data_IF_061720476399
#
_entry.id   IF_061720476399
#
_cell.length_a   1.000
_cell.length_b   1.000
_cell.length_c   1.000
_cell.angle_alpha   90.00
_cell.angle_beta   90.00
_cell.angle_gamma   90.00
#
_symmetry.space_group_name_H-M   'P 1'
#
loop_
_entity.id
_entity.type
_entity.pdbx_description
1 polymer ?
#
# COMPACT_ATOMS: atom_id res chain seq x y z
N UNK A 1 6.46 10.15 26.31
CA UNK A 1 5.65 8.72 25.78
C UNK A 1 6.99 7.70 25.18
N UNK A 2 7.76 8.40 24.63
CA UNK A 2 8.94 8.04 23.40
C UNK A 2 9.98 7.43 24.67
N UNK A 3 10.44 8.15 25.55
CA UNK A 3 11.33 7.61 26.75
C UNK A 3 10.73 6.38 27.23
N UNK A 4 9.62 6.66 27.61
CA UNK A 4 8.65 5.09 28.22
C UNK A 4 8.26 3.99 27.19
N UNK A 5 8.78 4.54 26.39
CA UNK A 5 8.84 3.01 25.15
C UNK A 5 10.07 1.86 24.82
N UNK A 6 11.32 3.07 25.28
CA UNK A 6 12.03 2.75 25.34
C UNK A 6 12.72 2.23 26.79
N UNK A 7 12.04 2.58 27.78
CA UNK A 7 11.41 2.01 29.18
C UNK A 7 11.05 0.73 29.65
N UNK A 8 10.02 0.81 28.44
CA UNK A 8 9.36 -0.70 28.23
C UNK A 8 9.58 -1.69 27.41
N UNK A 9 10.52 -1.36 26.45
CA UNK A 9 11.24 -2.02 25.76
C UNK A 9 12.36 -2.80 26.22
N UNK A 10 12.95 -2.10 27.26
CA UNK A 10 14.83 -2.26 27.44
C UNK A 10 14.22 -3.35 28.51
N UNK A 11 13.19 -3.32 29.92
CA UNK A 11 13.15 -3.55 30.68
C UNK A 11 12.04 -5.28 29.88
N UNK A 12 11.84 -5.36 28.94
CA UNK A 12 11.35 -6.40 28.31
C UNK A 12 9.58 -6.36 29.09
N UNK A 13 9.10 -5.43 29.20
CA UNK A 13 7.49 -5.33 29.47
C UNK A 13 6.39 -4.75 28.38
N UNK A 14 6.68 -4.97 27.00
CA UNK A 14 5.87 -4.78 26.21
C UNK A 14 5.82 -3.11 25.60
N UNK A 15 4.38 -2.77 25.74
CA UNK A 15 4.36 -1.49 24.71
C UNK A 15 4.09 -0.52 26.26
N UNK A 16 4.00 0.85 26.21
CA UNK A 16 3.45 1.70 26.96
C UNK A 16 2.29 2.05 26.92
N UNK A 17 1.19 1.44 28.69
CA UNK A 17 -0.12 1.54 28.47
C UNK A 17 -0.57 2.77 28.69
N UNK A 18 0.63 3.94 29.88
CA UNK A 18 0.69 5.09 30.42
C UNK A 18 2.07 5.51 30.76
N UNK A 19 2.07 6.94 30.57
CA UNK A 19 3.06 7.58 31.46
C UNK A 19 2.51 8.53 32.15
N UNK A 20 2.18 8.71 33.85
CA UNK A 20 2.17 9.22 34.20
C UNK A 20 2.34 10.44 35.50
N UNK A 21 2.30 11.55 35.45
CA UNK A 21 2.77 12.34 36.49
C UNK A 21 2.39 12.51 37.78
N UNK A 22 3.09 12.23 38.93
CA UNK A 22 3.10 11.40 40.42
C UNK A 22 1.86 12.12 41.41
N UNK A 23 1.12 11.70 42.51
CA UNK A 23 1.96 11.95 43.64
C UNK A 23 2.34 10.72 44.29
N UNK A 24 3.97 11.04 45.67
CA UNK A 24 4.04 10.35 46.65
C UNK A 24 4.42 8.57 46.82
N UNK A 25 5.89 8.39 46.69
CA UNK A 25 6.18 7.75 47.65
C UNK A 25 6.32 7.84 48.86
N UNK A 26 6.41 6.51 50.14
CA UNK A 26 6.24 7.20 51.28
C UNK A 26 7.56 7.60 51.90
N UNK A 27 7.68 8.04 53.01
CA UNK A 27 9.06 7.97 53.26
C UNK A 27 9.84 6.72 53.90
N UNK A 28 11.23 6.49 52.95
CA UNK A 28 11.77 5.15 54.07
C UNK A 28 12.57 4.90 52.92
N UNK A 29 13.23 4.97 51.78
CA UNK A 29 14.18 4.56 51.32
C UNK A 29 15.51 5.47 50.64
N UNK A 30 16.29 5.57 51.42
CA UNK A 30 17.89 6.17 50.96
C UNK A 30 17.96 5.57 50.03
N UNK A 31 18.05 6.37 48.61
CA UNK A 31 19.10 6.01 47.32
C UNK A 31 18.98 7.07 46.48
N UNK A 32 20.22 7.09 45.34
CA UNK A 32 20.95 8.08 45.14
C UNK A 32 19.67 8.62 43.80
N UNK A 33 19.17 9.72 43.40
CA UNK A 33 18.39 10.28 42.84
C UNK A 33 18.94 10.39 41.35
N UNK A 34 18.66 10.02 40.28
CA UNK A 34 18.78 10.23 38.91
C UNK A 34 17.67 11.10 37.90
N UNK A 35 18.32 12.42 37.24
CA UNK A 35 17.43 13.47 36.47
C UNK A 35 17.51 12.71 35.69
N UNK A 36 16.68 12.54 34.54
CA UNK A 36 16.46 12.23 33.03
C UNK A 36 16.64 12.77 32.07
N UNK A 37 17.20 13.30 31.38
CA UNK A 37 17.23 14.41 30.10
C UNK A 37 16.98 14.17 29.36
N UNK A 38 16.81 12.55 28.94
CA UNK A 38 16.25 11.97 27.43
C UNK A 38 17.24 10.94 26.88
N UNK A 39 16.37 10.08 26.13
CA UNK A 39 17.34 8.84 25.43
C UNK A 39 16.58 9.22 23.51
N UNK A 40 18.19 9.22 23.47
CA UNK A 40 18.31 9.17 21.54
C UNK A 40 17.72 7.44 21.50
N UNK A 41 17.09 7.33 20.38
CA UNK A 41 16.72 5.81 19.32
C UNK A 41 17.60 5.43 19.25
N UNK A 42 18.99 5.39 19.18
CA UNK A 42 20.60 5.20 19.12
C UNK A 42 20.84 4.36 20.05
N UNK A 43 20.62 5.06 21.17
CA UNK A 43 21.09 4.44 22.56
C UNK A 43 20.47 2.87 23.08
N UNK A 44 21.78 2.09 22.84
CA UNK A 44 21.49 0.64 23.13
C UNK A 44 21.33 0.26 24.57
N UNK A 45 21.74 1.00 25.58
CA UNK A 45 21.99 0.94 26.97
C UNK A 45 21.01 1.91 27.91
N UNK A 46 20.11 1.72 28.68
CA UNK A 46 20.02 3.15 29.50
C UNK A 46 21.03 3.71 29.86
N UNK A 47 21.92 3.25 30.57
CA UNK A 47 24.09 3.66 30.81
C UNK A 47 23.77 4.63 29.70
N UNK A 48 23.55 4.79 28.50
CA UNK A 48 24.08 5.17 27.12
C UNK A 48 23.21 6.59 27.21
N UNK A 49 21.79 6.56 28.03
CA UNK A 49 21.24 7.73 27.79
C UNK A 49 21.38 8.88 28.49
N UNK A 50 21.49 9.96 27.99
CA UNK A 50 21.85 11.16 29.23
C UNK A 50 21.06 11.50 30.14
N UNK A 51 21.86 11.40 31.53
CA UNK A 51 21.31 11.92 32.54
C UNK A 51 21.90 12.57 33.50
N UNK A 52 21.57 13.74 34.36
CA UNK A 52 21.88 14.83 34.74
C UNK A 52 22.42 14.25 36.29
N UNK A 53 23.23 14.13 37.08
CA UNK A 53 23.44 14.14 38.67
C UNK A 53 23.43 15.97 39.04
N UNK A 54 22.08 15.73 39.85
CA UNK A 54 21.97 16.61 40.46
C UNK A 54 22.00 16.53 42.22
N UNK A 55 23.15 17.32 43.03
CA UNK A 55 22.92 16.69 44.46
C UNK A 55 22.47 17.26 44.64
N UNK A 56 20.47 17.36 44.93
CA UNK A 56 19.98 18.31 45.70
C UNK A 56 18.96 18.15 45.61
N UNK A 57 17.63 18.61 46.50
CA UNK A 57 16.67 17.96 46.13
C UNK A 57 15.63 18.59 45.48
N UNK A 58 15.82 18.82 44.00
CA UNK A 58 15.40 19.37 43.14
C UNK A 58 14.63 18.42 41.60
N UNK A 59 14.15 16.96 41.95
CA UNK A 59 13.43 16.33 41.41
C UNK A 59 12.21 16.20 41.65
N UNK A 60 11.14 17.31 41.73
CA UNK A 60 10.21 17.39 41.90
C UNK A 60 8.93 16.40 41.29
N UNK A 61 9.25 15.91 40.31
CA UNK A 61 8.66 15.21 39.00
C UNK A 61 8.94 13.85 38.81
N UNK A 62 8.61 12.96 39.60
CA UNK A 62 8.44 11.42 39.27
C UNK A 62 7.41 11.30 38.25
N UNK A 63 7.50 10.21 36.90
CA UNK A 63 7.23 9.95 35.78
C UNK A 63 7.18 8.28 35.99
N UNK A 64 5.70 7.91 36.49
CA UNK A 64 5.53 6.32 36.27
C UNK A 64 4.88 5.61 34.69
N UNK A 65 5.72 4.61 34.25
CA UNK A 65 5.67 3.91 33.10
C UNK A 65 4.67 2.65 33.33
N UNK A 66 3.51 2.76 32.94
CA UNK A 66 2.45 1.70 33.06
C UNK A 66 3.30 0.42 31.65
N UNK A 67 3.50 -0.72 31.46
CA UNK A 67 3.95 -0.88 30.50
C UNK A 67 2.63 -2.40 30.56
N UNK A 68 2.65 -2.77 29.56
CA UNK A 68 1.42 -3.64 28.95
C UNK A 68 2.28 -5.39 28.87
N UNK A 69 2.43 -6.08 30.15
CA UNK A 69 3.38 -7.17 30.13
C UNK A 69 3.44 -8.00 29.61
N UNK A 70 2.06 -8.32 28.82
CA UNK A 70 1.64 -9.60 28.19
C UNK A 70 1.37 -9.58 26.78
N UNK A 71 1.40 -8.42 26.29
CA UNK A 71 1.25 -7.82 24.96
C UNK A 71 1.96 -6.56 24.11
N UNK A 72 2.00 -6.57 23.17
CA UNK A 72 2.65 -5.39 22.09
C UNK A 72 2.60 -5.35 20.94
N UNK A 73 1.97 -4.05 20.12
CA UNK A 73 2.35 -3.99 18.29
C UNK A 73 3.20 -4.00 18.17
N UNK A 74 3.91 -4.30 17.10
CA UNK A 74 5.10 -3.79 16.32
C UNK A 74 4.57 -4.26 14.83
N UNK A 75 5.70 -2.96 14.42
CA UNK A 75 5.68 -2.70 12.76
C UNK A 75 4.67 -2.24 12.07
N UNK A 76 3.82 -1.61 13.35
CA UNK A 76 2.28 -0.68 12.63
C UNK A 76 3.11 1.05 12.52
N UNK A 77 2.01 1.80 12.15
CA UNK A 77 2.38 2.96 11.48
C UNK A 77 1.72 4.22 13.20
N UNK A 78 1.66 3.68 13.80
CA UNK A 78 1.18 4.33 15.09
C UNK A 78 1.01 2.80 16.65
N UNK A 79 0.93 3.63 17.89
CA UNK A 79 0.51 3.37 18.61
C UNK A 79 -0.47 1.92 19.26
N UNK A 80 -1.56 2.35 18.57
CA UNK A 80 -2.74 1.41 18.24
C UNK A 80 -3.20 0.93 17.43
N UNK A 81 -1.97 0.13 16.30
CA UNK A 81 -1.95 -0.45 15.65
C UNK A 81 -0.32 -1.37 15.47
N UNK A 82 -0.85 -2.22 14.62
CA UNK A 82 0.40 -3.49 14.05
C UNK A 82 0.48 -5.02 14.25
N UNK A 83 1.42 -5.48 13.84
CA UNK A 83 1.21 -7.42 14.53
C UNK A 83 1.33 -7.29 15.78
N UNK A 84 0.24 -7.98 16.53
CA UNK A 84 0.41 -8.89 17.65
C UNK A 84 1.43 -9.95 17.93
N UNK A 85 2.24 -9.34 19.47
CA UNK A 85 3.06 -10.28 19.74
C UNK A 85 2.47 -10.55 21.15
N UNK A 86 3.06 -11.88 21.65
CA UNK A 86 2.56 -12.47 23.12
C UNK A 86 3.76 -12.56 23.66
N UNK A 87 3.96 -12.32 25.06
CA UNK A 87 5.27 -12.64 25.51
C UNK A 87 4.97 -13.82 26.07
N UNK A 88 6.19 -14.69 25.84
CA UNK A 88 6.02 -16.82 26.13
C UNK A 88 7.36 -16.63 26.62
N UNK A 89 7.77 -17.30 27.69
CA UNK A 89 8.89 -17.57 28.50
C UNK A 89 10.01 -16.87 28.10
N UNK A 90 9.97 -14.98 28.51
CA UNK A 90 10.95 -14.05 28.37
C UNK A 90 11.18 -13.57 26.93
N UNK A 91 10.32 -14.68 25.76
CA UNK A 91 10.28 -13.90 24.67
C UNK A 91 9.16 -13.68 23.86
N UNK A 92 9.40 -12.88 22.75
CA UNK A 92 7.87 -12.47 22.44
C UNK A 92 7.62 -13.52 21.09
N UNK A 93 6.39 -13.77 20.99
CA UNK A 93 6.02 -14.57 19.68
C UNK A 93 4.67 -13.76 19.26
N UNK A 94 4.74 -14.26 17.45
CA UNK A 94 3.61 -13.56 16.62
C UNK A 94 2.38 -14.63 17.05
N UNK A 95 1.11 -14.40 16.92
CA UNK A 95 0.19 -14.82 16.83
C UNK A 95 -0.53 -15.11 15.35
N UNK A 96 -0.83 -16.46 14.88
CA UNK A 96 -1.65 -16.82 14.47
C UNK A 96 -3.06 -16.24 13.74
N UNK A 97 -3.43 -15.89 12.66
CA UNK A 97 -4.58 -15.22 12.46
C UNK A 97 -6.11 -16.04 12.47
N UNK A 98 -5.39 -17.21 12.19
CA UNK A 98 -6.47 -18.43 12.33
C UNK A 98 -6.85 -18.88 14.07
N UNK A 99 -6.16 -18.43 14.74
CA UNK A 99 -6.29 -18.77 15.95
C UNK A 99 -5.97 -17.49 16.96
N UNK A 100 -7.04 -16.20 16.75
CA UNK A 100 -7.34 -15.05 17.02
C UNK A 100 -8.36 -14.39 16.55
N UNK A 101 -9.60 -14.53 17.56
CA UNK A 101 -10.69 -13.87 16.92
C UNK A 101 -11.11 -12.00 17.38
N UNK A 102 -12.25 -11.89 17.46
CA UNK A 102 -12.36 -10.45 17.65
C UNK A 102 -13.07 -10.33 19.08
N UNK A 103 -12.78 -11.12 20.15
CA UNK A 103 -13.02 -11.24 21.21
C UNK A 103 -11.75 -11.01 21.90
N UNK A 104 -10.82 -12.17 21.14
CA UNK A 104 -9.16 -12.19 21.48
C UNK A 104 -8.42 -10.12 21.34
N UNK A 105 -9.23 -9.83 20.04
CA UNK A 105 -9.21 -8.34 19.72
C UNK A 105 -9.45 -7.00 20.68
N UNK A 106 -10.58 -7.49 21.10
CA UNK A 106 -11.33 -6.37 22.28
C UNK A 106 -10.21 -6.48 23.47
N UNK A 107 -9.91 -7.61 23.63
CA UNK A 107 -8.61 -7.78 25.37
C UNK A 107 -7.94 -7.25 24.83
N UNK A 108 -6.94 -7.44 23.50
CA UNK A 108 -5.62 -6.93 22.87
C UNK A 108 -5.87 -5.18 23.24
N UNK A 109 -6.56 -4.69 22.33
CA UNK A 109 -7.09 -3.12 22.13
C UNK A 109 -6.98 -2.19 23.70
N UNK A 110 -8.21 -3.30 24.83
CA UNK A 110 -8.42 -2.74 26.09
C UNK A 110 -7.04 -2.85 26.79
N UNK A 111 -6.38 -3.63 27.14
CA UNK A 111 -5.13 -4.15 27.34
C UNK A 111 -4.27 -2.82 27.17
N UNK A 112 -3.88 -2.68 26.09
CA UNK A 112 -3.45 -1.27 25.36
C UNK A 112 -3.82 -0.16 25.43
N UNK A 113 -5.31 0.24 26.19
CA UNK A 113 -5.63 1.38 26.04
C UNK A 113 -6.15 2.09 24.82
N UNK A 114 -6.01 1.36 23.54
CA UNK A 114 -6.45 1.71 22.56
C UNK A 114 -7.93 1.39 21.74
N UNK A 115 -9.26 1.83 22.95
CA UNK A 115 -10.31 1.44 22.21
C UNK A 115 -11.18 0.45 21.30
N UNK A 116 -12.03 0.17 20.84
CA UNK A 116 -12.36 -0.97 20.44
C UNK A 116 -11.22 -1.45 18.78
N UNK A 117 -11.00 -3.04 18.93
CA UNK A 117 -10.93 -3.27 17.71
C UNK A 117 -11.97 -3.10 16.31
N UNK A 118 -11.21 -2.25 15.21
CA UNK A 118 -11.77 -2.04 14.19
C UNK A 118 -10.93 -2.28 12.87
N UNK A 119 -9.69 -3.33 13.06
CA UNK A 119 -9.01 -4.05 11.78
C UNK A 119 -8.57 -5.28 12.01
N UNK A 120 -9.25 -6.48 11.65
CA UNK A 120 -8.17 -7.40 12.07
C UNK A 120 -8.11 -8.72 10.50
N UNK A 121 -6.86 -8.30 10.11
CA UNK A 121 -6.35 -9.23 9.08
C UNK A 121 -4.94 -9.96 9.22
N UNK A 122 -4.50 -10.78 8.51
CA UNK A 122 -3.44 -11.66 8.76
C UNK A 122 -2.66 -10.60 7.58
N UNK A 123 -1.15 -10.63 8.21
CA UNK A 123 -0.06 -10.14 6.96
C UNK A 123 -0.46 -8.34 7.05
N UNK A 124 -0.77 -7.99 7.52
CA UNK A 124 -1.48 -6.37 7.65
C UNK A 124 -0.22 -5.52 7.66
N UNK A 125 0.54 -6.10 8.99
CA UNK A 125 1.86 -5.12 9.32
C UNK A 125 3.01 -6.26 9.03
N UNK A 126 3.20 -7.27 7.83
CA UNK A 126 4.35 -7.93 7.49
C UNK A 126 4.00 -9.37 8.05
N UNK A 127 5.35 -9.80 7.88
CA UNK A 127 5.18 -11.72 8.07
C UNK A 127 5.49 -11.69 9.67
N UNK A 128 5.31 -13.18 10.19
CA UNK A 128 5.76 -13.57 11.94
C UNK A 128 7.07 -13.65 11.60
N UNK A 129 7.80 -12.89 12.05
CA UNK A 129 9.33 -13.23 12.60
C UNK A 129 9.79 -13.79 13.58
N UNK A 130 9.88 -15.23 13.78
CA UNK A 130 10.31 -16.30 14.76
C UNK A 130 9.25 -17.19 15.21
N UNK A 131 8.95 -17.96 16.06
CA UNK A 131 8.08 -19.09 16.17
C UNK A 131 6.99 -18.15 16.88
N UNK A 132 5.74 -18.98 16.09
CA UNK A 132 4.24 -18.65 16.25
C UNK A 132 3.86 -19.29 17.29
N UNK A 133 2.85 -18.86 18.23
CA UNK A 133 2.30 -18.69 19.37
C UNK A 133 1.14 -20.49 18.88
N UNK A 134 1.65 -21.13 19.68
CA UNK A 134 1.15 -22.33 19.53
C UNK A 134 -0.67 -23.14 20.36
N UNK A 135 -0.95 -21.87 21.14
CA UNK A 135 -2.35 -22.15 21.40
C UNK A 135 -3.54 -21.17 20.70
N UNK A 136 -4.73 -21.47 20.64
CA UNK A 136 -5.79 -20.22 20.37
C UNK A 136 -6.20 -19.57 21.57
N UNK A 137 -6.80 -18.21 21.51
CA UNK A 137 -7.26 -17.56 22.50
C UNK A 137 -8.57 -17.59 22.59
N UNK A 138 -9.39 -18.18 23.53
CA UNK A 138 -10.73 -18.27 23.69
C UNK A 138 -11.46 -16.98 24.84
N UNK A 139 -10.98 -15.80 24.57
CA UNK A 139 -11.52 -14.63 25.27
C UNK A 139 -12.69 -14.70 25.17
N UNK A 140 -13.50 -14.09 26.33
CA UNK A 140 -14.74 -13.67 26.10
C UNK A 140 -15.04 -11.97 26.17
N UNK A 141 -14.54 -11.34 25.65
CA UNK A 141 -14.55 -10.01 25.70
C UNK A 141 -14.23 -9.20 26.92
N UNK A 142 -14.11 -9.69 28.44
CA UNK A 142 -14.22 -9.24 29.40
C UNK A 142 -13.07 -9.21 30.01
N UNK A 143 -11.96 -9.95 30.31
CA UNK A 143 -11.18 -10.09 30.59
C UNK A 143 -9.99 -8.89 30.09
N UNK A 144 -9.63 -8.90 31.66
CA UNK A 144 -8.48 -7.62 31.37
C UNK A 144 -6.40 -8.03 30.93
N UNK A 145 -6.28 -8.90 30.79
CA UNK A 145 -5.30 -9.45 30.42
C UNK A 145 -5.57 -10.30 29.08
N UNK A 146 -4.94 -10.34 28.34
CA UNK A 146 -4.86 -11.29 27.19
C UNK A 146 -4.82 -12.79 27.25
N UNK A 147 -3.41 -12.68 28.53
CA UNK A 147 -3.35 -14.11 29.00
C UNK A 147 -3.69 -14.47 30.22
N UNK A 148 -4.94 -13.65 31.10
CA UNK A 148 -6.22 -14.59 31.60
C UNK A 148 -7.28 -14.73 30.80
N UNK A 149 -7.10 -14.87 29.95
CA UNK A 149 -8.42 -15.74 28.34
C UNK A 149 -7.98 -17.30 28.79
N UNK A 150 -8.76 -17.91 28.75
CA UNK A 150 -8.64 -19.38 28.22
C UNK A 150 -7.66 -19.78 26.93
N UNK A 151 -6.90 -20.97 26.69
CA UNK A 151 -6.11 -21.27 26.14
C UNK A 151 -6.68 -22.93 25.35
N UNK A 152 -6.73 -22.51 23.97
CA UNK A 152 -6.82 -23.99 23.21
C UNK A 152 -5.91 -24.50 23.02
N UNK A 153 -5.60 -25.91 22.58
CA UNK A 153 -4.52 -26.31 22.03
C UNK A 153 -4.61 -26.85 20.51
N UNK A 154 -3.84 -26.15 20.12
CA UNK A 154 -4.42 -25.57 18.17
C UNK A 154 -4.10 -27.40 17.71
N UNK A 155 -5.23 -27.71 16.46
CA UNK A 155 -5.55 -28.80 16.36
C UNK A 155 -4.53 -29.03 14.81
N UNK A 156 -4.04 -28.18 14.26
CA UNK A 156 -2.94 -28.24 13.17
C UNK A 156 -2.03 -27.57 13.40
N UNK A 157 -0.64 -27.89 13.44
CA UNK A 157 0.41 -27.54 13.71
C UNK A 157 0.65 -26.82 12.48
N UNK A 158 0.45 -26.57 11.69
CA UNK A 158 0.77 -25.44 10.83
C UNK A 158 0.11 -23.54 10.35
N UNK A 159 0.96 -23.55 11.25
CA UNK A 159 0.33 -21.75 10.46
C UNK A 159 0.99 -21.22 9.06
N UNK A 160 -0.07 -21.11 7.81
CA UNK A 160 1.29 -21.08 6.84
C UNK A 160 2.13 -19.24 7.10
N UNK A 161 2.70 -19.49 6.61
CA UNK A 161 3.82 -18.45 6.04
C UNK A 161 2.90 -17.23 5.46
N UNK A 162 3.11 -15.92 6.42
CA UNK A 162 1.91 -15.10 6.30
C UNK A 162 0.64 -14.87 7.01
N UNK A 163 0.62 -15.80 7.82
CA UNK A 163 -0.89 -15.06 8.62
C UNK A 163 -0.59 -14.65 10.32
N UNK A 164 0.91 -13.85 9.94
CA UNK A 164 0.56 -13.28 11.95
C UNK A 164 -0.54 -12.30 11.53
N UNK A 165 -0.94 -12.20 13.20
CA UNK A 165 -2.70 -11.00 12.88
C UNK A 165 -2.12 -9.84 13.52
N UNK A 166 -2.74 -9.01 12.26
CA UNK A 166 -2.14 -7.54 12.47
C UNK A 166 -3.63 -7.10 13.25
N UNK A 167 -3.70 -5.92 14.13
CA UNK A 167 -4.87 -5.68 14.45
C UNK A 167 -4.49 -3.63 14.37
N UNK A 168 -5.49 -3.20 14.36
CA UNK A 168 -5.84 -1.77 14.37
C UNK A 168 -6.83 -1.62 15.48
N UNK A 169 -6.78 -0.43 16.61
CA UNK A 169 -7.59 -0.72 17.13
C UNK A 169 -8.38 1.03 17.16
N UNK A 170 -9.14 1.16 17.56
CA UNK A 170 -9.61 2.70 17.42
C UNK A 170 -9.39 3.44 18.56
N UNK A 171 -8.01 4.35 17.74
CA UNK A 171 -7.47 5.43 18.74
C UNK A 171 -8.43 5.62 19.97
N UNK A 172 -7.87 6.45 21.28
CA UNK A 172 -8.31 5.97 22.44
C UNK A 172 -9.06 7.08 22.25
N UNK A 173 -10.14 7.08 22.53
CA UNK A 173 -11.57 7.89 22.63
C UNK A 173 -11.40 9.46 23.55
N UNK A 174 -10.13 9.30 23.97
CA UNK A 174 -9.94 10.84 24.91
C UNK A 174 -10.33 11.55 23.87
N UNK A 175 -9.58 11.73 22.82
CA UNK A 175 -9.30 12.82 21.50
C UNK A 175 -10.41 13.17 20.29
N UNK A 176 -11.42 14.02 20.22
CA UNK A 176 -11.48 13.73 18.63
C UNK A 176 -12.10 15.26 17.82
N UNK A 177 -12.22 15.03 16.77
CA UNK A 177 -12.63 16.40 16.31
C UNK A 177 -14.33 16.36 15.90
N UNK A 178 -14.76 17.56 15.80
CA UNK A 178 -15.96 17.64 15.70
C UNK A 178 -16.59 18.52 14.76
N UNK A 179 -17.34 18.20 14.19
CA UNK A 179 -17.62 19.92 12.88
C UNK A 179 -17.06 19.52 11.82
N UNK A 180 -16.09 19.05 11.72
CA UNK A 180 -15.26 19.35 10.24
C UNK A 180 -15.95 17.81 9.45
N UNK A 181 -15.35 17.84 8.46
CA UNK A 181 -15.75 17.11 7.44
C UNK A 181 -14.82 15.87 7.37
N UNK A 182 -14.09 15.66 8.01
CA UNK A 182 -13.39 14.45 8.23
C UNK A 182 -12.76 13.94 9.55
N UNK A 183 -12.76 13.10 9.54
CA UNK A 183 -11.51 12.38 10.82
C UNK A 183 -10.52 13.11 11.04
N UNK A 184 -9.50 14.15 10.39
CA UNK A 184 -9.05 15.09 10.55
C UNK A 184 -8.89 16.45 10.35
N UNK A 185 -10.30 16.71 10.35
CA UNK A 185 -10.55 18.26 10.52
C UNK A 185 -11.66 18.53 11.43
N UNK A 186 -11.51 19.44 12.18
CA UNK A 186 -12.64 19.81 13.22
C UNK A 186 -12.33 20.67 14.20
N UNK A 187 -13.08 20.84 15.05
CA UNK A 187 -12.92 21.13 16.09
C UNK A 187 -12.29 20.23 17.37
N UNK A 188 -11.53 20.74 18.26
CA UNK A 188 -10.87 19.63 19.32
C UNK A 188 -11.34 19.71 20.30
N UNK A 189 -11.90 18.30 20.66
CA UNK A 189 -12.54 17.97 22.09
C UNK A 189 -11.88 16.75 22.44
N UNK A 190 -11.27 17.03 24.23
CA UNK A 190 -10.56 15.84 24.88
C UNK A 190 -11.55 15.56 26.09
N UNK A 191 -11.49 14.45 26.05
CA UNK A 191 -11.57 14.05 27.48
C UNK A 191 -10.46 13.71 28.75
N UNK A 192 -10.31 14.63 29.44
CA UNK A 192 -8.97 14.83 30.52
C UNK A 192 -8.76 13.82 31.70
N UNK A 193 -10.16 13.54 31.79
CA UNK A 193 -10.48 12.46 33.09
C UNK A 193 -10.42 11.32 32.36
N UNK A 194 -10.80 10.56 31.42
CA UNK A 194 -11.38 9.28 31.07
C UNK A 194 -12.79 9.16 31.38
N UNK A 195 -13.83 9.99 31.80
CA UNK A 195 -14.98 9.73 32.39
C UNK A 195 -16.14 10.19 31.37
N UNK A 196 -15.54 10.13 30.40
CA UNK A 196 -16.58 10.36 28.92
C UNK A 196 -17.12 11.71 28.89
N UNK A 197 -16.60 12.67 29.55
CA UNK A 197 -16.83 14.10 29.61
C UNK A 197 -15.62 14.93 28.52
N UNK A 198 -16.49 15.25 27.29
CA UNK A 198 -15.33 15.88 26.33
C UNK A 198 -15.66 17.19 26.28
N UNK A 199 -14.26 17.62 26.72
CA UNK A 199 -14.61 19.14 26.89
C UNK A 199 -13.86 20.18 25.23
N UNK A 200 -13.93 21.17 25.14
CA UNK A 200 -12.87 21.88 24.19
C UNK A 200 -11.89 22.10 24.20
N UNK A 201 -10.88 21.60 23.49
CA UNK A 201 -9.37 22.10 23.67
C UNK A 201 -9.04 23.47 23.42
N UNK A 202 -8.15 24.67 24.14
CA UNK A 202 -7.83 25.59 24.06
C UNK A 202 -6.60 25.86 24.13
N UNK A 203 -5.79 27.16 23.45
CA UNK A 203 -4.63 27.32 23.46
C UNK A 203 -3.96 28.73 24.42
N UNK A 204 -3.13 28.77 25.15
CA UNK A 204 -2.41 30.11 25.45
C UNK A 204 -1.18 30.11 24.62
N UNK A 205 -0.38 29.54 24.09
CA UNK A 205 0.86 29.75 23.34
C UNK A 205 1.20 28.61 22.41
N UNK A 206 1.66 29.20 21.31
CA UNK A 206 2.01 27.97 20.17
C UNK A 206 1.12 27.14 19.79
N UNK A 207 -0.49 27.62 19.03
CA UNK A 207 -1.49 26.79 18.64
C UNK A 207 -0.91 25.95 17.36
N UNK A 208 -0.07 26.50 16.83
CA UNK A 208 0.36 25.27 15.60
C UNK A 208 1.03 23.88 16.48
N UNK A 209 1.86 24.05 17.54
CA UNK A 209 2.79 22.67 18.26
C UNK A 209 1.16 22.29 18.81
N UNK A 210 0.30 22.90 19.37
CA UNK A 210 -0.97 21.75 20.11
C UNK A 210 -1.67 21.21 18.67
N UNK A 211 -2.10 21.78 17.90
CA UNK A 211 -2.35 21.07 16.35
C UNK A 211 -1.44 20.37 16.03
N UNK A 212 -0.46 20.15 15.76
CA UNK A 212 0.59 19.06 15.37
C UNK A 212 0.77 17.94 16.28
N UNK A 213 0.57 18.18 17.87
CA UNK A 213 0.24 16.93 18.74
C UNK A 213 -1.13 16.32 18.21
N UNK A 214 -2.16 17.23 17.78
CA UNK A 214 -3.19 16.73 17.76
C UNK A 214 -3.36 16.12 16.55
N UNK A 215 -2.40 16.42 15.37
CA UNK A 215 -2.87 15.62 14.16
C UNK A 215 -1.74 14.51 14.23
N UNK A 216 -0.71 14.88 15.14
CA UNK A 216 0.33 13.08 15.42
C UNK A 216 -0.81 12.39 16.40
N UNK A 217 -1.07 12.44 17.08
CA UNK A 217 -2.35 11.83 18.42
C UNK A 217 -2.86 10.76 16.88
N UNK A 218 -4.04 11.36 16.42
CA UNK A 218 -5.27 10.85 15.57
C UNK A 218 -4.57 10.54 14.33
N UNK A 219 -2.98 10.28 14.11
CA UNK A 219 -2.49 9.50 12.61
C UNK A 219 -2.56 10.59 11.51
N UNK A 220 -2.89 11.31 11.53
CA UNK A 220 -2.97 12.57 10.42
C UNK A 220 -1.75 13.68 10.10
N UNK A 221 -0.68 12.72 10.48
CA UNK A 221 0.62 13.74 10.19
C UNK A 221 1.05 14.78 10.55
N UNK A 222 0.63 16.19 10.03
CA UNK A 222 0.76 17.63 10.52
C UNK A 222 -0.13 18.54 10.31
N UNK A 223 -0.13 19.44 10.52
CA UNK A 223 -1.28 20.87 11.08
C UNK A 223 -0.88 21.64 9.63
N UNK A 224 -2.02 21.47 8.86
CA UNK A 224 -1.94 22.40 7.29
C UNK A 224 -2.86 24.01 8.47
N UNK A 225 -3.53 23.92 8.49
CA UNK A 225 -4.54 25.17 9.40
C UNK A 225 -4.99 24.99 10.44
N UNK A 226 -5.14 25.88 11.09
CA UNK A 226 -6.34 26.02 12.25
C UNK A 226 -6.99 27.22 12.42
N UNK A 227 -8.10 26.97 12.91
CA UNK A 227 -8.71 28.10 12.76
C UNK A 227 -9.68 28.70 14.39
N UNK A 228 -10.42 29.71 14.27
CA UNK A 228 -10.29 29.87 16.01
C UNK A 228 -11.92 30.21 16.08
N UNK A 229 -12.77 29.29 17.11
CA UNK A 229 -13.77 29.59 17.45
C UNK A 229 -14.47 30.57 18.37
N UNK A 230 -15.32 31.12 18.68
CA UNK A 230 -16.38 31.23 19.39
C UNK A 230 -15.96 30.53 21.13
N UNK A 231 -15.76 32.07 22.27
CA UNK A 231 -15.31 31.12 23.18
C UNK A 231 -16.64 30.31 24.15
N UNK A 232 -15.51 29.30 24.59
CA UNK A 232 -16.72 28.13 24.84
C UNK A 232 -16.16 27.76 26.23
N UNK A 233 -16.83 26.69 27.46
CA UNK A 233 -15.95 26.13 28.50
C UNK A 233 -15.14 25.35 27.76
N UNK A 234 -13.88 24.89 28.30
CA UNK A 234 -12.82 24.33 27.95
C UNK A 234 -11.48 24.05 28.80
N UNK A 235 -10.47 23.37 28.55
CA UNK A 235 -9.02 23.29 29.10
C UNK A 235 -8.29 24.23 28.27
N UNK A 236 -7.39 25.07 28.35
CA UNK A 236 -6.36 25.74 28.45
C UNK A 236 -5.04 24.12 28.32
N UNK A 237 -4.77 24.38 27.06
CA UNK A 237 -3.35 23.06 27.14
C UNK A 237 -2.37 23.98 26.31
N UNK A 238 -1.25 23.98 27.18
CA UNK A 238 0.30 24.42 26.05
C UNK A 238 1.32 22.45 25.87
N UNK A 239 1.29 22.68 24.29
CA UNK A 239 2.16 21.65 23.72
C UNK A 239 3.79 22.10 23.37
N UNK A 240 4.71 21.68 23.68
CA UNK A 240 6.14 22.44 23.62
C UNK A 240 6.55 21.92 21.44
N UNK A 241 5.07 20.93 21.41
CA UNK A 241 5.99 20.76 20.08
C UNK A 241 6.38 19.52 19.58
N UNK A 242 6.97 18.63 20.54
CA UNK A 242 7.60 16.97 20.38
C UNK A 242 6.80 16.00 20.92
N UNK A 243 5.36 16.44 21.43
CA UNK A 243 4.71 15.30 22.27
C UNK A 243 3.71 14.77 21.26
N UNK A 244 3.88 13.08 21.80
CA UNK A 244 3.00 12.41 20.82
C UNK A 244 1.02 12.86 21.18
N UNK A 245 1.15 13.36 22.07
CA UNK A 245 -0.48 13.49 22.43
C UNK A 245 -0.92 14.41 23.13
N UNK A 246 -1.91 14.70 23.67
CA UNK A 246 -2.74 15.73 24.77
C UNK A 246 -2.48 15.70 25.46
N UNK A 247 -2.17 14.41 25.86
CA UNK A 247 -1.92 13.85 27.97
C UNK A 247 -0.64 14.59 28.29
N UNK A 248 0.19 14.50 27.28
CA UNK A 248 1.67 14.61 27.66
C UNK A 248 1.74 16.60 27.65
N UNK A 249 1.01 17.08 27.19
CA UNK A 249 0.97 18.94 27.51
C UNK A 249 0.59 19.03 28.49
N UNK A 250 1.05 20.48 28.76
CA UNK A 250 0.90 21.02 30.39
C UNK A 250 -0.71 21.65 30.66
N UNK A 251 -1.51 21.37 31.04
CA UNK A 251 -3.08 21.49 30.87
C UNK A 251 -4.00 22.39 32.22
N UNK A 252 -4.65 23.30 32.33
CA UNK A 252 -5.39 24.01 33.37
C UNK A 252 -6.14 23.11 34.08
N UNK A 253 -5.45 23.01 35.62
CA UNK A 253 -6.69 22.38 36.66
C UNK A 253 -8.22 22.21 36.42
N UNK A 254 -8.47 23.45 36.12
CA UNK A 254 -9.76 23.45 35.78
C UNK A 254 -10.36 24.06 34.62
N UNK A 255 -11.98 23.69 33.89
CA UNK A 255 -12.31 24.67 33.12
C UNK A 255 -11.99 25.85 33.41
N UNK A 256 -11.64 26.38 31.94
CA UNK A 256 -11.96 27.71 31.53
C UNK A 256 -13.11 28.29 30.24
N UNK A 257 -12.98 30.06 30.34
CA UNK A 257 -13.82 30.07 28.98
C UNK A 257 -12.75 30.64 28.11
N UNK A 258 -12.43 29.13 26.99
CA UNK A 258 -11.17 29.20 26.24
C UNK A 258 -11.87 29.35 24.75
N UNK A 259 -10.99 30.00 23.23
CA UNK A 259 -10.95 29.87 22.44
C UNK A 259 -11.14 28.51 22.04
N UNK A 260 -11.72 27.74 21.26
CA UNK A 260 -11.78 26.09 21.00
C UNK A 260 -10.77 26.61 19.76
N UNK A 261 -9.71 25.13 19.50
CA UNK A 261 -9.23 25.11 18.10
C UNK A 261 -10.04 24.32 17.37
N UNK A 262 -9.80 24.68 16.38
CA UNK A 262 -10.32 23.61 15.02
C UNK A 262 -9.03 23.61 14.14
N UNK A 263 -8.64 21.93 13.43
CA UNK A 263 -7.27 21.99 13.73
C UNK A 263 -7.70 21.03 11.91
N UNK A 264 -6.80 21.39 10.75
CA UNK A 264 -6.54 20.62 9.62
C UNK A 264 -5.62 20.33 9.41
N UNK A 265 -5.57 18.79 9.66
CA UNK A 265 -4.41 17.92 9.32
C UNK A 265 -4.31 17.61 7.62
N UNK A 266 -2.54 17.43 7.67
CA UNK A 266 -2.53 17.19 6.83
C UNK A 266 -2.54 16.00 5.73
N UNK A 267 -2.99 14.88 6.14
CA UNK A 267 -3.07 13.30 5.73
C UNK A 267 -4.72 13.01 5.17
N UNK A 268 -5.34 14.38 4.56
CA UNK A 268 -6.59 14.31 3.82
C UNK A 268 -6.99 13.46 2.71
N UNK A 269 -5.82 12.60 2.38
CA UNK A 269 -6.38 12.17 1.23
C UNK A 269 -5.47 10.96 0.64
N UNK A 270 -5.99 9.44 1.17
CA UNK A 270 -5.20 8.07 0.92
C UNK A 270 -5.34 8.20 -0.83
N UNK A 271 -3.75 7.35 -1.00
CA UNK A 271 -3.26 7.30 -2.19
C UNK A 271 -4.48 6.68 -3.03
N UNK A 272 -4.53 7.07 -3.96
CA UNK A 272 -5.91 6.86 -5.31
C UNK A 272 -5.07 5.69 -5.65
N UNK A 273 -5.58 4.82 -5.84
CA UNK A 273 -5.39 3.75 -6.70
C UNK A 273 -5.85 3.35 -8.07
N UNK A 274 -5.10 3.32 -8.71
CA UNK A 274 -5.08 3.15 -10.33
C UNK A 274 -4.94 1.74 -10.93
N UNK A 275 -5.76 1.78 -11.90
CA UNK A 275 -6.12 -0.06 -12.85
C UNK A 275 -6.26 0.10 -14.15
N UNK A 276 -5.85 -0.70 -14.87
CA UNK A 276 -6.19 -1.04 -16.69
C UNK A 276 -6.79 -1.95 -16.42
N UNK A 277 -8.61 -1.84 -17.68
CA UNK A 277 -9.13 -2.99 -17.52
C UNK A 277 -8.95 -2.85 -19.53
N UNK A 278 -8.78 -3.72 -19.94
CA UNK A 278 -9.00 -4.26 -21.65
C UNK A 278 -10.45 -4.72 -21.84
N UNK A 279 -11.17 -4.33 -22.94
CA UNK A 279 -11.95 -4.38 -23.63
C UNK A 279 -11.92 -5.53 -24.13
N UNK A 280 -12.26 -6.85 -23.79
CA UNK A 280 -12.39 -8.21 -24.30
C UNK A 280 -10.81 -8.79 -23.97
N UNK A 281 -11.32 -10.04 -23.14
CA UNK A 281 -10.52 -10.54 -22.40
C UNK A 281 -9.12 -11.56 -23.48
N UNK A 282 -8.16 -10.88 -23.27
CA UNK A 282 -7.28 -11.86 -23.19
C UNK A 282 -6.17 -11.13 -22.34
N UNK A 283 -6.04 -11.74 -21.04
CA UNK A 283 -4.29 -11.23 -20.22
C UNK A 283 -3.62 -12.21 -20.56
N UNK A 284 -2.53 -11.82 -20.85
CA UNK A 284 -1.01 -12.11 -21.17
C UNK A 284 -0.26 -11.26 -19.99
N UNK A 285 -0.26 -12.00 -18.59
CA UNK A 285 0.36 -11.56 -17.46
C UNK A 285 1.57 -11.31 -17.94
N UNK A 286 2.69 -10.17 -18.35
CA UNK A 286 3.69 -9.89 -18.58
C UNK A 286 4.91 -10.92 -17.48
N UNK A 287 6.01 -11.19 -18.19
CA UNK A 287 6.87 -11.90 -16.59
C UNK A 287 6.89 -10.15 -16.40
N UNK A 288 7.03 -9.71 -15.06
CA UNK A 288 7.42 -8.76 -14.66
C UNK A 288 6.22 -7.85 -13.69
N UNK A 289 5.13 -8.02 -14.34
CA UNK A 289 4.39 -6.64 -13.49
C UNK A 289 4.19 -5.78 -14.27
N UNK A 290 4.52 -5.48 -15.89
CA UNK A 290 3.85 -4.84 -16.84
C UNK A 290 2.95 -5.16 -17.47
N UNK A 291 1.70 -3.80 -17.66
CA UNK A 291 0.24 -4.40 -18.46
C UNK A 291 0.81 -4.45 -19.59
N UNK A 292 0.17 -5.29 -20.80
CA UNK A 292 0.24 -4.93 -21.74
C UNK A 292 -0.91 -4.88 -22.56
N UNK A 293 -1.27 -4.16 -23.68
CA UNK A 293 -2.62 -3.61 -24.63
C UNK A 293 -1.95 -3.72 -26.12
N UNK A 294 -2.85 -4.57 -26.68
CA UNK A 294 -2.75 -4.97 -28.33
C UNK A 294 -2.67 -3.21 -29.10
N UNK A 295 -2.17 -3.03 -29.96
CA UNK A 295 -2.42 -2.05 -30.84
C UNK A 295 -3.75 -2.00 -31.35
N UNK A 296 -4.68 -1.07 -31.75
CA UNK A 296 -5.45 -1.21 -32.07
C UNK A 296 -7.10 -1.37 -31.06
N UNK A 297 -6.50 -2.04 -30.05
CA UNK A 297 -7.60 -2.87 -28.75
C UNK A 297 -8.15 -1.23 -28.22
N UNK A 298 -9.57 -1.28 -27.49
CA UNK A 298 -9.66 -0.59 -26.37
C UNK A 298 -9.42 -0.66 -25.04
N UNK A 299 -8.60 0.02 -23.95
CA UNK A 299 -8.52 -0.08 -23.08
C UNK A 299 -9.02 1.33 -22.11
N UNK A 300 -8.78 0.60 -20.92
CA UNK A 300 -9.54 2.06 -19.90
C UNK A 300 -8.56 2.33 -18.75
N UNK A 301 -8.30 3.20 -18.12
CA UNK A 301 -7.57 3.73 -17.01
C UNK A 301 -8.43 3.69 -16.33
N UNK A 302 -8.84 3.41 -14.72
CA UNK A 302 -9.55 3.96 -13.95
C UNK A 302 -8.94 4.04 -12.54
N UNK A 303 -9.05 5.36 -11.91
CA UNK A 303 -8.61 5.93 -10.79
C UNK A 303 -9.74 5.89 -9.93
N UNK A 304 -9.23 5.29 -8.76
CA UNK A 304 -10.15 4.92 -7.76
C UNK A 304 -9.55 5.68 -6.13
N UNK A 305 -10.25 6.12 -5.19
CA UNK A 305 -10.01 6.56 -3.76
C UNK A 305 -10.97 6.22 -3.14
N UNK A 306 -10.83 6.34 -1.37
CA UNK A 306 -11.05 5.11 -0.80
C UNK A 306 -12.39 6.51 -0.21
N UNK A 307 -13.89 6.70 -0.08
CA UNK A 307 -14.66 7.40 0.30
C UNK A 307 -14.47 8.37 1.84
N UNK A 308 -13.41 9.44 1.19
CA UNK A 308 -13.32 10.21 2.36
C UNK A 308 -14.35 12.08 2.23
N UNK A 309 -13.98 12.42 0.90
CA UNK A 309 -15.03 13.27 0.72
C UNK A 309 -15.82 13.83 -0.13
N UNK A 310 -17.11 13.24 0.03
CA UNK A 310 -17.82 14.16 -1.41
C UNK A 310 -17.15 14.84 -2.70
N UNK A 311 -17.34 13.96 -3.89
CA UNK A 311 -16.75 15.46 -5.06
C UNK A 311 -14.70 15.35 -5.56
N UNK A 312 -14.41 16.23 -5.62
CA UNK A 312 -13.21 16.00 -6.04
C UNK A 312 -13.20 15.64 -7.91
N UNK A 313 -11.87 15.50 -8.56
CA UNK A 313 -11.43 14.96 -9.77
C UNK A 313 -10.27 14.70 -9.80
N UNK A 314 -10.07 13.47 -10.43
CA UNK A 314 -8.80 12.80 -10.99
C UNK A 314 -8.29 13.30 -12.36
N UNK A 315 -6.84 13.64 -12.22
CA UNK A 315 -6.22 14.07 -12.87
C UNK A 315 -5.28 12.91 -13.42
N UNK A 316 -5.22 12.12 -14.41
CA UNK A 316 -4.55 11.50 -15.17
C UNK A 316 -3.04 11.99 -15.95
N UNK A 317 -2.15 11.81 -15.78
CA UNK A 317 -0.98 11.86 -16.14
C UNK A 317 -0.31 11.29 -17.19
N UNK A 318 0.62 11.46 -18.36
CA UNK A 318 1.04 10.38 -19.49
C UNK A 318 2.14 11.01 -18.77
N UNK A 319 3.60 9.69 -19.70
CA UNK A 319 4.83 9.98 -19.83
C UNK A 319 5.08 10.68 -20.95
N UNK A 320 5.74 11.60 -20.75
CA UNK A 320 6.38 12.42 -22.07
C UNK A 320 5.63 13.42 -22.46
N UNK A 321 4.19 13.86 -21.92
CA UNK A 321 3.45 15.12 -22.88
C UNK A 321 3.25 15.68 -21.08
N UNK A 322 3.11 16.91 -22.13
CA UNK A 322 1.77 18.08 -20.90
C UNK A 322 0.71 17.76 -20.66
N UNK A 323 0.44 16.82 -21.23
CA UNK A 323 -1.36 16.22 -21.46
C UNK A 323 -1.58 15.65 -20.05
N UNK A 324 -2.86 16.20 -19.58
CA UNK A 324 -2.99 15.70 -18.81
C UNK A 324 -4.80 16.13 -18.57
N UNK A 325 -5.47 14.59 -18.67
CA UNK A 325 -6.89 14.08 -18.59
C UNK A 325 -7.62 14.40 -17.00
N UNK A 326 -8.25 15.57 -17.49
CA UNK A 326 -9.16 15.43 -15.48
C UNK A 326 -10.58 15.34 -15.88
N UNK A 327 -10.71 14.03 -15.31
CA UNK A 327 -12.44 13.45 -14.73
C UNK A 327 -13.07 14.15 -13.40
N UNK A 328 -13.95 14.36 -13.26
CA UNK A 328 -14.86 14.62 -11.81
C UNK A 328 -14.63 12.81 -11.34
N UNK A 329 -14.92 12.93 -9.76
CA UNK A 329 -14.95 11.52 -9.15
C UNK A 329 -16.36 11.30 -9.36
N UNK A 330 -16.31 10.49 -9.66
CA UNK A 330 -18.02 9.90 -9.81
C UNK A 330 -18.23 8.47 -8.91
N UNK A 331 -19.07 8.62 -7.74
CA UNK A 331 -18.76 7.51 -7.26
C UNK A 331 -17.11 7.02 -6.29
N UNK A 332 -16.42 8.00 -6.11
CA UNK A 332 -14.95 8.35 -5.57
C UNK A 332 -14.40 7.50 -6.82
N UNK A 333 -14.81 7.20 -8.06
CA UNK A 333 -13.48 6.79 -9.54
C UNK A 333 -13.62 7.65 -10.27
N UNK A 334 -12.68 7.86 -11.42
CA UNK A 334 -13.06 8.10 -12.56
C UNK A 334 -11.81 7.34 -13.64
N UNK A 335 -12.98 7.31 -15.05
CA UNK A 335 -12.37 6.51 -15.96
C UNK A 335 -11.99 6.98 -17.10
N UNK A 336 -11.26 6.55 -17.64
CA UNK A 336 -10.43 7.14 -18.97
C UNK A 336 -10.55 6.33 -20.37
N UNK A 337 -11.11 6.44 -20.94
CA UNK A 337 -11.10 6.07 -22.44
C UNK A 337 -10.35 5.83 -23.52
N UNK A 338 -9.82 4.83 -23.83
CA UNK A 338 -8.78 5.21 -24.72
C UNK A 338 -9.40 3.81 -25.97
N UNK A 339 -9.84 4.48 -26.97
CA UNK A 339 -10.57 3.50 -27.82
C UNK A 339 -9.74 3.20 -29.27
N UNK A 340 -8.50 3.37 -28.84
CA UNK A 340 -7.39 3.12 -29.65
C UNK A 340 -5.99 2.80 -29.21
N UNK A 341 -5.02 2.17 -29.41
CA UNK A 341 -4.22 2.16 -28.70
C UNK A 341 -2.94 1.95 -29.52
N UNK A 342 -1.99 2.53 -29.63
CA UNK A 342 -0.54 2.98 -30.23
C UNK A 342 0.16 3.41 -29.89
N UNK A 343 1.60 3.39 -30.20
CA UNK A 343 2.65 3.60 -30.09
C UNK A 343 3.12 4.72 -28.94
N UNK A 344 1.96 5.79 -28.97
CA UNK A 344 2.32 7.32 -28.22
C UNK A 344 1.40 7.65 -26.81
N UNK A 345 0.74 6.34 -26.67
CA UNK A 345 0.75 5.65 -25.34
C UNK A 345 1.14 4.73 -24.10
N UNK A 346 2.14 4.64 -25.03
CA UNK A 346 2.86 3.74 -23.99
C UNK A 346 4.19 4.54 -23.44
N UNK A 347 4.15 3.77 -21.97
CA UNK A 347 5.11 4.23 -20.90
C UNK A 347 4.10 4.23 -19.78
N UNK A 348 4.75 5.35 -18.41
CA UNK A 348 4.13 5.79 -17.14
C UNK A 348 3.14 6.23 -16.73
N UNK A 349 1.99 5.82 -16.11
CA UNK A 349 0.60 6.53 -15.94
C UNK A 349 0.43 6.83 -14.47
N UNK A 350 0.03 8.36 -14.05
CA UNK A 350 -0.29 8.33 -12.55
C UNK A 350 -1.59 9.14 -12.71
N UNK A 351 -2.13 8.70 -11.10
CA UNK A 351 -3.49 9.76 -11.14
C UNK A 351 -3.22 10.66 -9.82
N UNK A 352 -3.43 11.33 -10.45
CA UNK A 352 -3.63 12.71 -9.17
C UNK A 352 -4.98 12.91 -8.81
N UNK A 353 -5.89 12.62 -7.57
CA UNK A 353 -6.93 12.83 -6.90
C UNK A 353 -6.25 14.16 -6.34
N UNK A 354 -7.15 15.37 -6.93
CA UNK A 354 -7.42 16.43 -6.34
C UNK A 354 -8.90 16.96 -5.90
N UNK A 355 -9.28 18.22 -4.79
CA UNK A 355 -10.03 18.12 -4.13
C UNK A 355 -10.10 19.60 -3.56
N UNK A 356 -10.74 20.25 -3.63
CA UNK A 356 -11.37 21.62 -2.42
C UNK A 356 -12.08 21.37 -1.89
N UNK A 357 -11.53 21.17 -0.32
CA UNK A 357 -12.26 21.34 0.97
C UNK A 357 -11.88 22.35 2.02
N UNK A 358 -12.69 22.24 3.24
CA UNK A 358 -12.44 23.86 3.81
C UNK A 358 -11.63 24.97 3.29
N UNK A 359 -12.07 25.42 1.90
CA UNK A 359 -11.32 26.76 1.21
C UNK A 359 -9.85 26.41 0.96
N UNK A 360 -9.19 24.86 1.14
CA UNK A 360 -8.08 24.82 0.75
C UNK A 360 -8.10 23.27 -0.50
N UNK A 361 -7.16 23.59 -1.23
CA UNK A 361 -6.66 22.74 -2.43
C UNK A 361 -5.92 21.52 -1.86
N UNK A 362 -6.46 19.92 -1.51
CA UNK A 362 -5.78 19.03 -1.43
C UNK A 362 -5.69 17.85 -2.44
N UNK A 363 -4.27 17.36 -2.83
CA UNK A 363 -3.80 16.29 -3.57
C UNK A 363 -3.30 15.05 -2.88
N UNK A 364 -3.53 14.11 -3.79
CA UNK A 364 -2.44 13.00 -3.47
C UNK A 364 -2.61 12.08 -4.83
N UNK A 365 -1.44 11.48 -4.96
CA UNK A 365 -1.08 10.09 -6.10
C UNK A 365 -0.31 9.28 -6.16
N UNK A 366 -1.06 8.66 -7.27
CA UNK A 366 -0.71 6.69 -7.13
C UNK A 366 0.10 6.75 -7.46
N UNK A 367 0.48 5.37 -7.31
CA UNK A 367 1.57 4.69 -7.96
C UNK A 367 1.57 4.87 -9.36
N UNK A 368 2.70 4.34 -10.05
CA UNK A 368 3.07 4.51 -11.19
C UNK A 368 2.45 3.37 -11.83
N UNK A 369 1.98 3.31 -12.90
CA UNK A 369 1.16 2.17 -14.01
C UNK A 369 2.40 1.93 -15.52
N UNK A 370 2.74 0.97 -15.19
CA UNK A 370 3.86 1.00 -17.10
C UNK A 370 2.41 0.35 -17.71
N UNK A 371 2.47 0.86 -18.90
CA UNK A 371 1.64 0.70 -20.12
C UNK A 371 2.74 0.23 -21.50
N UNK A 372 2.43 -0.96 -21.67
CA UNK A 372 2.95 -1.46 -22.67
C UNK A 372 2.53 -1.76 -24.10
N UNK A 373 2.57 -1.02 -25.37
CA UNK A 373 1.79 -1.72 -26.36
C UNK A 373 2.50 -2.43 -27.38
N UNK A 374 1.81 -3.95 -27.95
CA UNK A 374 2.51 -4.78 -28.41
C UNK A 374 1.78 -4.86 -29.83
N UNK A 375 2.52 -5.78 -30.80
CA UNK A 375 1.63 -5.84 -32.00
C UNK A 375 0.78 -7.37 -31.71
N UNK A 376 -0.42 -7.23 -31.85
CA UNK A 376 -1.09 -8.09 -31.99
C UNK A 376 -0.41 -9.65 -32.43
N UNK A 377 -0.86 -10.63 -31.51
CA UNK A 377 -0.23 -11.72 -31.87
C UNK A 377 -0.75 -12.81 -33.28
N UNK A 378 -1.87 -12.55 -33.18
CA UNK A 378 -2.91 -12.71 -34.59
C UNK A 378 -2.30 -11.93 -35.88
N UNK A 379 -1.54 -10.83 -35.96
CA UNK A 379 -1.26 -10.15 -37.54
C UNK A 379 0.17 -11.01 -37.59
N UNK A 380 1.29 -11.43 -36.83
CA UNK A 380 2.37 -12.01 -37.08
C UNK A 380 2.07 -13.15 -37.34
N UNK A 381 1.31 -14.03 -36.59
CA UNK A 381 1.02 -15.72 -37.24
C UNK A 381 0.13 -15.44 -38.57
N UNK A 382 -0.86 -14.22 -39.16
CA UNK A 382 -1.09 -14.18 -40.38
C UNK A 382 -0.23 -14.15 -41.41
N UNK A 383 0.76 -13.46 -40.96
CA UNK A 383 1.84 -13.03 -41.67
C UNK A 383 2.63 -14.01 -42.45
N UNK A 384 3.05 -14.57 -40.81
CA UNK A 384 3.60 -16.19 -41.28
C UNK A 384 3.32 -17.00 -42.33
N UNK A 385 2.02 -17.33 -42.03
CA UNK A 385 1.21 -18.13 -42.78
C UNK A 385 1.09 -17.73 -44.04
N UNK A 386 0.96 -16.41 -44.60
CA UNK A 386 1.05 -15.72 -45.81
C UNK A 386 2.63 -16.23 -46.30
N UNK A 387 3.40 -16.32 -46.09
CA UNK A 387 4.72 -15.78 -46.05
C UNK A 387 5.08 -17.67 -46.74
N UNK A 388 5.08 -18.28 -46.03
CA UNK A 388 4.93 -19.70 -45.98
C UNK A 388 3.91 -20.35 -47.03
N UNK A 389 2.28 -19.60 -47.22
CA UNK A 389 1.38 -20.17 -48.57
C UNK A 389 2.63 -19.88 -49.96
N UNK A 390 3.09 -18.14 -49.65
CA UNK A 390 3.79 -17.62 -51.04
C UNK A 390 4.92 -18.25 -51.48
N UNK A 391 5.62 -18.82 -50.52
CA UNK A 391 7.12 -19.84 -51.13
C UNK A 391 6.95 -20.77 -51.07
N UNK A 392 6.02 -21.77 -50.21
CA UNK A 392 5.32 -23.17 -50.97
C UNK A 392 4.71 -22.58 -52.58
N UNK A 393 3.59 -22.18 -53.03
CA UNK A 393 3.51 -21.44 -54.02
C UNK A 393 4.48 -21.43 -55.35
N UNK A 394 5.89 -20.41 -54.66
CA UNK A 394 6.44 -20.18 -56.07
C UNK A 394 7.87 -21.17 -56.21
N UNK A 395 7.69 -21.73 -54.59
CA UNK A 395 8.72 -23.40 -55.10
C UNK A 395 8.01 -24.19 -55.55
N UNK A 396 6.40 -24.44 -55.89
CA UNK A 396 5.67 -25.31 -57.03
C UNK A 396 5.89 -25.18 -58.51
N UNK A 397 5.64 -23.57 -58.09
CA UNK A 397 5.77 -23.51 -59.61
C UNK A 397 6.96 -23.34 -60.48
N UNK A 398 8.07 -23.03 -59.57
CA UNK A 398 9.24 -22.98 -59.89
C UNK A 398 9.45 -24.36 -60.54
N UNK A 399 9.50 -25.32 -59.76
CA UNK A 399 9.22 -27.38 -60.05
C UNK A 399 8.57 -27.73 -61.54
N UNK A 400 7.66 -27.19 -61.26
CA UNK A 400 6.50 -27.07 -62.71
C UNK A 400 7.47 -26.50 -63.99
N UNK A 401 8.06 -25.49 -63.44
CA UNK A 401 8.78 -24.99 -64.89
C UNK A 401 9.94 -25.71 -65.16
N UNK A 402 10.93 -26.14 -64.35
CA UNK A 402 11.70 -27.22 -64.37
C UNK A 402 11.35 -28.59 -65.04
N UNK A 403 10.09 -29.39 -65.04
CA UNK A 403 9.76 -30.20 -65.03
C UNK A 403 9.10 -29.86 -66.21
N UNK A 404 8.66 -28.82 -67.08
CA UNK A 404 8.15 -28.46 -68.30
C UNK A 404 9.07 -28.22 -68.98
N UNK A 405 10.51 -27.96 -68.91
CA UNK A 405 11.80 -27.62 -69.43
C UNK A 405 12.35 -29.06 -69.84
N UNK A 406 12.54 -29.94 -68.70
CA UNK A 406 12.58 -30.85 -69.13
C UNK A 406 12.24 -32.13 -69.59
N UNK A 407 10.66 -31.94 -69.56
CA UNK A 407 9.90 -32.95 -70.41
C UNK A 407 10.00 -32.34 -71.91
N UNK A 408 10.16 -30.74 -72.23
CA UNK A 408 10.51 -30.68 -73.75
C UNK A 408 11.86 -30.53 -74.07
N UNK A 409 12.71 -31.06 -73.22
CA UNK A 409 13.64 -31.79 -73.58
C UNK A 409 14.24 -33.20 -73.66
N UNK A 410 13.33 -34.11 -73.18
CA UNK A 410 13.28 -35.32 -73.37
C UNK A 410 12.27 -35.82 -74.42
N UNK A 411 11.16 -35.25 -74.78
CA UNK A 411 10.21 -34.84 -75.95
C UNK A 411 11.36 -34.44 -77.38
N UNK A 412 11.99 -33.85 -77.24
CA UNK A 412 13.11 -33.35 -78.41
C UNK A 412 13.96 -34.61 -78.18
N UNK A 413 14.67 -35.13 -77.43
CA UNK A 413 15.93 -36.64 -77.54
C UNK A 413 15.24 -37.34 -78.15
N UNK A 414 13.38 -37.47 -78.21
CA UNK A 414 12.60 -38.73 -78.95
C UNK A 414 12.63 -38.79 -80.51
N UNK A 415 12.73 -36.97 -80.81
CA UNK A 415 12.50 -36.74 -82.08
C UNK A 415 13.44 -36.87 -82.99
N UNK A 416 14.51 -36.10 -81.88
CA UNK A 416 16.25 -36.62 -83.13
C UNK A 416 16.41 -38.09 -82.73
N UNK A 417 16.00 -39.25 -82.21
CA UNK A 417 16.06 -40.52 -82.16
C UNK A 417 15.27 -41.76 -82.82
N UNK A 418 13.83 -40.95 -83.55
CA UNK A 418 13.26 -41.31 -84.35
C UNK A 418 13.81 -41.22 -85.80
N UNK A 419 14.53 -39.59 -86.16
CA UNK A 419 15.19 -39.44 -87.09
C UNK A 419 16.60 -39.93 -87.52
N UNK A 420 16.92 -40.66 -86.99
CA UNK A 420 18.34 -41.41 -87.18
C UNK A 420 17.87 -42.86 -87.38
N UNK A 421 16.85 -43.11 -87.02
CA UNK A 421 16.23 -45.03 -87.27
C UNK A 421 16.07 -44.80 -88.45
N UNK A 422 15.39 -43.94 -89.16
CA UNK A 422 14.97 -43.44 -90.72
C UNK A 422 15.69 -43.11 -91.75
N UNK A 423 17.69 -43.04 -91.28
CA UNK A 423 18.67 -43.13 -92.03
C UNK A 423 19.38 -44.06 -92.29
N UNK A 424 19.12 -45.31 -91.44
CA UNK A 424 19.64 -46.53 -91.73
C UNK A 424 19.09 -47.57 -92.67
N UNK A 425 18.04 -47.33 -93.54
CA UNK A 425 17.20 -48.41 -94.33
C UNK A 425 16.97 -47.49 -95.74
N UNK A 426 17.52 -46.92 -96.43
CA UNK A 426 17.68 -46.88 -97.78
C UNK A 426 18.96 -46.61 -98.71
N UNK A 427 19.41 -47.29 -99.44
CA UNK A 427 20.14 -47.79 -100.69
C UNK A 427 19.24 -48.61 -101.95
N UNK A 428 19.82 -48.74 -103.04
CA UNK A 428 20.12 -47.83 -104.09
C UNK A 428 19.46 -48.29 -105.62
N UNK A 429 19.68 -46.89 -106.61
CA UNK A 429 19.51 -47.87 -107.98
C UNK A 429 18.41 -46.99 -109.09
N UNK A 430 19.35 -46.39 -110.05
CA UNK A 430 19.02 -46.70 -111.81
C UNK A 430 17.90 -46.02 -112.15
N UNK A 431 18.03 -44.92 -113.08
CA UNK A 431 18.00 -45.13 -114.53
C UNK A 431 17.80 -43.80 -115.55
N UNK A 432 18.50 -43.97 -116.48
CA UNK A 432 18.34 -43.05 -118.16
C UNK A 432 17.67 -43.79 -118.57
N UNK A 433 16.79 -43.51 -119.59
CA UNK A 433 17.28 -42.40 -120.57
C UNK A 433 16.17 -41.26 -121.62
N UNK A 434 17.08 -40.48 -122.15
CA UNK A 434 16.74 -40.85 -123.60
C UNK A 434 16.52 -39.05 -124.34
N UNK A 435 16.58 -38.89 -125.49
CA UNK A 435 17.25 -37.63 -126.41
C UNK A 435 16.38 -37.49 -126.88
N UNK A 436 16.44 -36.26 -127.96
CA UNK A 436 15.97 -35.49 -129.62
C UNK A 436 14.85 -34.70 -128.75
N UNK A 437 14.69 -33.80 -129.82
CA UNK A 437 15.37 -32.93 -131.10
C UNK A 437 15.20 -31.26 -131.33
N UNK A 438 16.44 -30.77 -131.72
CA UNK A 438 16.53 -29.57 -132.59
C UNK A 438 18.03 -28.69 -132.50
#
# INVERSE_FOLDING_TARGET
>A
MQDANIVCRKMGCGNVVAALGIPHFGEGIEGYQIGFIGCSPLDSTLEKCNFAFTSGDGCRNYANVICSESVRFVDGAGLCSGRVEVKSNQSWVSMCEADFDWQDAEVVCRELGCGAPSVLQGGLYGEAKGPIWPKGFLCKGNQSLLLDCDTSVRKNNTCLPGNAVGLTCSEPADVRLVGGGSRCAGRVEWDKLGEGNMSAVGYYWKLKAVADVVCRQLGCRSTVSTLLGNRTEGFEVHCDGPEDALRECSKASRPTLVTPLTVICSDLLLKPNISLTISMAVFSRGHQGTLEVFRGHSFTITCSTQPQYPGGSFLLTYPDSNITQTQPAVNHSATFFFLTADDSYQGNYSCVYEIYVFSHNFSSESDLLSLTVTASPLTAFIIRLVVVLLTSVTANTAICLYFKTTRRRVEGVNLEMVSLRTRAEAGPGESSPDDRLG
#
